data_IF_835209777294
#
_entry.id   IF_835209777294
#
_cell.length_a   1.000
_cell.length_b   1.000
_cell.length_c   1.000
_cell.angle_alpha   90.00
_cell.angle_beta   90.00
_cell.angle_gamma   90.00
#
_symmetry.space_group_name_H-M   'P 1'
#
loop_
_entity.id
_entity.type
_entity.pdbx_description
1 polymer ?
#
# COMPACT_ATOMS: atom_id res chain seq x y z
N UNK A 1 5.49 7.59 14.49
CA UNK A 1 4.09 8.13 14.12
C UNK A 1 3.84 6.35 13.87
N UNK A 2 2.92 5.92 14.77
CA UNK A 2 2.44 4.05 14.04
C UNK A 2 1.33 4.61 12.97
N UNK A 3 1.65 3.72 12.13
CA UNK A 3 1.63 3.99 10.74
C UNK A 3 0.77 1.98 10.46
N UNK A 4 -0.32 2.28 9.43
CA UNK A 4 -0.95 1.02 8.93
C UNK A 4 -0.88 1.07 7.51
N UNK A 5 -0.74 -0.04 6.59
CA UNK A 5 -1.22 -0.87 5.46
C UNK A 5 -1.95 -1.22 5.59
N UNK A 6 -3.40 -1.07 4.70
CA UNK A 6 -4.49 -2.01 4.41
C UNK A 6 -5.08 -2.04 3.19
N UNK A 7 -4.71 -3.07 3.18
CA UNK A 7 -4.99 -3.83 1.75
C UNK A 7 -5.84 -4.61 1.25
N UNK A 8 -6.70 -4.86 0.26
CA UNK A 8 -7.97 -6.01 -0.25
C UNK A 8 -6.61 -6.92 -0.40
N UNK A 9 -7.58 -8.21 -0.17
CA UNK A 9 -7.00 -9.43 -0.41
C UNK A 9 -8.26 -10.74 -0.83
N UNK A 10 -8.26 -11.35 -1.40
CA UNK A 10 -9.58 -12.14 -1.70
C UNK A 10 -9.86 -12.87 -0.89
N UNK A 11 -10.60 -12.99 0.45
CA UNK A 11 -10.27 -14.16 1.22
C UNK A 11 -9.86 -14.03 2.52
N UNK A 12 -9.01 -12.55 2.98
CA UNK A 12 -8.90 -12.49 3.88
C UNK A 12 -9.99 -12.06 5.33
N UNK A 13 -9.04 -12.25 6.34
CA UNK A 13 -10.52 -11.53 7.62
C UNK A 13 -9.28 -11.00 8.46
N UNK A 14 -9.59 -9.94 8.51
CA UNK A 14 -8.75 -8.59 9.30
C UNK A 14 -8.71 -8.77 10.84
N UNK A 15 -9.81 -9.48 11.20
CA UNK A 15 -9.53 -9.92 12.72
C UNK A 15 -8.24 -11.12 12.29
N UNK A 16 -7.58 -11.83 11.81
CA UNK A 16 -6.90 -13.04 11.92
C UNK A 16 -5.73 -12.33 11.07
N UNK A 17 -5.59 -11.77 9.72
CA UNK A 17 -5.10 -11.90 8.81
C UNK A 17 -4.15 -10.28 8.90
N UNK A 18 -3.91 -10.13 10.07
CA UNK A 18 -3.21 -9.26 10.34
C UNK A 18 -1.66 -9.32 10.72
N UNK A 19 -0.58 -8.13 10.70
CA UNK A 19 0.91 -8.02 11.47
C UNK A 19 1.36 -6.88 11.92
N UNK A 20 1.89 -6.78 13.34
CA UNK A 20 2.38 -6.04 13.73
C UNK A 20 4.02 -6.68 13.33
N UNK A 21 4.41 -5.08 12.77
CA UNK A 21 6.07 -4.56 12.62
C UNK A 21 6.11 -3.54 12.86
N UNK A 22 7.29 -3.17 14.16
CA UNK A 22 8.14 -2.07 14.80
C UNK A 22 6.55 -0.72 14.99
N UNK A 23 6.28 0.02 14.12
CA UNK A 23 6.00 1.46 13.77
C UNK A 23 4.52 1.08 12.94
N UNK A 24 4.67 -0.19 12.27
CA UNK A 24 3.55 -0.67 11.13
C UNK A 24 2.81 -1.93 11.80
N UNK A 25 1.46 -1.89 11.31
CA UNK A 25 0.67 -2.76 11.39
C UNK A 25 0.22 -2.96 9.82
N UNK A 26 0.12 -4.37 9.42
CA UNK A 26 -0.18 -4.27 7.65
C UNK A 26 -1.29 -4.88 8.45
N UNK A 27 -2.99 -4.92 7.44
CA UNK A 27 -4.10 -5.34 7.39
C UNK A 27 -4.32 -5.87 5.91
N UNK A 28 -5.14 -7.22 6.29
CA UNK A 28 -5.80 -7.72 4.81
C UNK A 28 -7.21 -7.88 5.14
N UNK A 29 -7.84 -7.03 4.26
CA UNK A 29 -9.43 -6.72 4.15
C UNK A 29 -9.82 -8.01 2.81
N UNK A 30 -10.94 -8.71 3.28
CA UNK A 30 -11.21 -10.11 2.08
C UNK A 30 -12.63 -8.99 1.50
N UNK A 31 -13.01 -7.47 2.16
CA UNK A 31 -13.97 -7.19 1.10
C UNK A 31 -14.01 -5.38 1.49
N UNK A 32 -14.12 -4.89 0.59
CA UNK A 32 -14.56 -3.01 1.41
C UNK A 32 -15.36 -2.27 2.53
N UNK A 33 -16.21 -3.73 2.70
CA UNK A 33 -17.02 -2.95 3.85
C UNK A 33 -16.27 -3.44 5.22
N UNK A 34 -15.24 -3.89 5.25
CA UNK A 34 -15.00 -4.22 6.46
C UNK A 34 -13.82 -2.58 7.09
N UNK A 35 -13.44 -2.06 5.76
CA UNK A 35 -12.88 -0.65 6.12
C UNK A 35 -12.68 0.20 7.31
N UNK A 36 -14.35 0.02 7.42
CA UNK A 36 -14.53 1.26 8.56
C UNK A 36 -14.52 0.55 9.58
N UNK A 37 -14.49 -0.77 10.06
CA UNK A 37 -14.09 -1.24 11.70
C UNK A 37 -12.72 -1.66 11.54
N UNK A 38 -12.09 -2.04 10.71
CA UNK A 38 -10.69 -2.08 10.90
C UNK A 38 -10.06 -0.72 11.14
N UNK A 39 -10.21 0.79 10.00
CA UNK A 39 -10.24 2.42 10.82
C UNK A 39 -10.24 2.53 12.04
N UNK A 40 -11.45 1.79 12.57
CA UNK A 40 -11.88 2.29 14.50
C UNK A 40 -10.82 1.45 15.32
N UNK A 41 -10.73 0.25 14.74
CA UNK A 41 -9.90 -0.42 15.96
C UNK A 41 -8.18 -0.16 15.76
N UNK A 42 -8.08 0.04 14.78
CA UNK A 42 -6.73 1.17 14.17
C UNK A 42 -6.31 2.05 14.70
N UNK A 43 -7.30 2.66 14.79
CA UNK A 43 -7.10 4.51 15.76
C UNK A 43 -7.31 4.14 17.22
N UNK A 44 -8.36 2.71 17.43
CA UNK A 44 -8.21 2.42 19.04
C UNK A 44 -6.55 2.30 19.64
N UNK A 45 -6.13 1.22 18.75
CA UNK A 45 -4.47 0.71 18.74
C UNK A 45 -3.32 1.98 18.66
N UNK A 46 -4.12 3.30 18.79
CA UNK A 46 -3.05 4.21 18.47
C UNK A 46 -2.28 4.60 16.84
N UNK A 47 -2.65 3.94 15.67
CA UNK A 47 -2.47 4.45 14.61
C UNK A 47 -3.10 5.63 13.83
N UNK A 48 -1.52 6.63 13.48
CA UNK A 48 -2.12 7.94 13.18
C UNK A 48 -2.24 7.92 11.64
N UNK A 49 -1.36 7.25 10.94
CA UNK A 49 -1.44 7.23 9.50
C UNK A 49 -1.91 5.81 8.99
N UNK A 50 -3.28 6.13 8.24
CA UNK A 50 -3.88 4.64 7.79
C UNK A 50 -3.59 4.49 6.11
N UNK A 51 -2.77 4.06 5.25
CA UNK A 51 -2.25 4.08 3.54
C UNK A 51 -3.25 3.04 3.36
N UNK A 52 -4.47 3.43 2.33
CA UNK A 52 -4.85 2.04 1.53
C UNK A 52 -4.50 1.65 0.54
N UNK A 53 -4.49 0.55 -0.14
CA UNK A 53 -3.59 -0.62 -1.57
C UNK A 53 -4.36 0.35 -2.55
N UNK A 54 -3.73 0.37 -3.25
CA UNK A 54 -4.32 1.04 -4.51
C UNK A 54 -5.47 0.21 -5.79
N UNK A 55 -6.05 -0.73 -5.36
CA UNK A 55 -6.99 -1.52 -5.09
C UNK A 55 -8.20 -0.97 -4.18
N UNK A 56 -8.44 -0.61 -3.45
CA UNK A 56 -9.68 0.26 -2.57
C UNK A 56 -9.49 1.35 -3.75
N UNK A 57 -11.18 1.73 -4.05
CA UNK A 57 -11.42 2.60 -4.75
C UNK A 57 -11.44 3.66 -3.90
N UNK A 58 -10.57 5.02 -4.36
CA UNK A 58 -10.69 5.75 -3.49
C UNK A 58 -11.57 6.34 -3.12
N UNK A 59 -13.34 6.21 -3.15
CA UNK A 59 -14.45 6.51 -2.61
C UNK A 59 -14.50 6.23 -1.39
N UNK A 60 -13.51 5.07 -0.34
CA UNK A 60 -13.99 4.72 0.69
C UNK A 60 -12.87 5.66 1.48
N UNK A 61 -12.12 6.22 1.07
CA UNK A 61 -11.51 7.22 2.04
C UNK A 61 -11.66 8.10 2.96
N UNK A 62 -12.97 8.77 2.56
CA UNK A 62 -13.69 9.84 3.03
C UNK A 62 -14.68 8.45 4.49
N UNK A 63 -15.26 7.77 3.97
CA UNK A 63 -15.53 6.63 5.01
C UNK A 63 -14.95 6.25 5.98
N UNK A 64 -13.50 6.05 5.96
CA UNK A 64 -12.36 5.50 6.83
C UNK A 64 -11.89 6.79 7.22
N UNK A 65 -11.66 7.31 6.77
CA UNK A 65 -11.15 8.87 7.21
C UNK A 65 -12.29 8.99 8.54
N UNK A 66 -13.85 9.23 8.40
CA UNK A 66 -14.63 9.34 9.37
C UNK A 66 -14.99 8.44 10.23
N UNK A 67 -14.49 7.48 10.22
CA UNK A 67 -14.38 5.96 10.81
C UNK A 67 -13.28 5.93 12.18
N UNK A 68 -11.65 6.57 11.55
CA UNK A 68 -11.00 6.73 12.43
C UNK A 68 -10.42 7.87 13.50
N UNK A 69 -11.70 8.99 12.59
CA UNK A 69 -11.46 9.73 13.63
C UNK A 69 -10.54 11.11 13.31
N UNK A 70 -10.52 12.43 13.61
CA UNK A 70 -9.74 13.42 13.16
C UNK A 70 -8.21 13.45 13.69
N UNK A 71 -8.09 12.43 14.59
CA UNK A 71 -6.47 11.93 14.91
C UNK A 71 -5.70 10.85 13.77
N UNK A 72 -6.43 10.58 12.89
CA UNK A 72 -5.66 9.67 11.83
C UNK A 72 -6.08 10.20 10.45
N UNK A 73 -4.73 10.26 9.66
CA UNK A 73 -5.01 10.09 8.44
C UNK A 73 -4.75 9.68 7.58
N UNK A 74 -5.59 9.28 6.55
CA UNK A 74 -5.71 8.39 5.96
C UNK A 74 -5.45 8.45 4.28
N UNK A 75 -4.44 7.95 3.66
CA UNK A 75 -4.18 8.25 2.28
C UNK A 75 -4.41 7.19 1.95
N UNK A 76 -4.75 7.25 0.25
CA UNK A 76 -4.75 6.29 -0.86
C UNK A 76 -3.12 6.14 -1.71
N UNK A 77 -2.73 4.71 -1.89
CA UNK A 77 -2.01 4.80 -3.32
C UNK A 77 -2.79 5.14 -4.56
N UNK A 78 -2.14 5.96 -5.50
CA UNK A 78 -2.32 6.34 -7.00
C UNK A 78 -1.47 6.34 -7.60
N UNK A 79 -1.73 6.09 -8.82
CA UNK A 79 -0.61 5.57 -10.08
C UNK A 79 -1.19 7.09 -11.01
N UNK A 80 0.38 7.33 -11.52
CA UNK A 80 0.67 7.85 -12.79
C UNK A 80 -0.44 7.16 -14.52
N UNK A 81 -0.25 8.46 -15.59
CA UNK A 81 -0.85 7.54 -16.69
C UNK A 81 0.67 7.04 -17.28
N UNK A 82 1.31 6.64 -16.58
CA UNK A 82 2.57 6.11 -17.10
C UNK A 82 2.44 4.40 -16.78
N UNK A 83 1.39 4.20 -15.64
CA UNK A 83 1.36 3.04 -14.90
C UNK A 83 0.05 2.78 -15.53
N UNK A 84 -0.97 3.81 -16.54
CA UNK A 84 -2.47 2.77 -16.77
C UNK A 84 -2.39 1.66 -17.59
N UNK A 85 -1.75 1.23 -18.76
CA UNK A 85 -1.14 0.07 -19.23
C UNK A 85 -1.29 -1.14 -18.21
N UNK A 86 0.07 -0.89 -17.48
CA UNK A 86 0.26 -2.24 -16.87
C UNK A 86 -0.82 -2.64 -15.43
N UNK A 87 -1.24 -1.41 -14.87
CA UNK A 87 -1.88 -1.25 -14.21
C UNK A 87 -3.64 -2.01 -14.88
N UNK A 88 -3.77 -1.83 -15.96
CA UNK A 88 -5.17 -2.54 -16.55
C UNK A 88 -4.80 -3.92 -16.78
N UNK A 89 -3.16 -4.46 -17.42
CA UNK A 89 -3.01 -5.78 -17.42
C UNK A 89 -2.89 -6.54 -15.82
N UNK A 90 -2.72 -5.95 -15.04
CA UNK A 90 -2.43 -6.26 -13.63
C UNK A 90 -3.75 -5.90 -13.39
N UNK A 91 -5.16 -5.46 -13.16
CA UNK A 91 -6.14 -5.99 -13.01
C UNK A 91 -6.90 -7.16 -13.91
N UNK A 92 -6.42 -6.89 -14.82
CA UNK A 92 -7.64 -8.10 -15.83
C UNK A 92 -6.56 -9.53 -15.59
N UNK A 93 -5.30 -9.33 -15.20
CA UNK A 93 -4.73 -10.85 -15.12
C UNK A 93 -5.57 -11.44 -13.35
N UNK A 94 -6.22 -10.55 -12.74
CA UNK A 94 -6.81 -10.39 -11.54
C UNK A 94 -8.19 -11.29 -11.94
N UNK A 95 -8.74 -10.48 -12.65
CA UNK A 95 -10.45 -10.82 -12.99
C UNK A 95 -10.05 -11.71 -13.98
N UNK A 96 -9.30 -12.44 -14.79
CA UNK A 96 -9.50 -13.85 -15.18
C UNK A 96 -8.51 -14.94 -14.46
N UNK A 97 -8.80 -14.11 -13.28
CA UNK A 97 -8.31 -15.49 -12.09
C UNK A 97 -6.77 -16.13 -12.50
N UNK A 98 -6.10 -15.35 -12.98
CA UNK A 98 -4.51 -15.47 -12.59
C UNK A 98 -3.84 -13.73 -12.20
N UNK A 99 -3.71 -13.79 -11.25
CA UNK A 99 -3.51 -12.49 -10.58
C UNK A 99 -1.61 -12.47 -10.43
N UNK A 100 -1.49 -11.86 -11.06
CA UNK A 100 0.12 -11.56 -11.13
C UNK A 100 0.67 -10.95 -9.37
N UNK A 101 2.18 -11.66 -8.75
CA UNK A 101 2.29 -10.93 -7.90
C UNK A 101 2.56 -9.59 -7.87
N UNK A 102 2.67 -8.58 -6.38
CA UNK A 102 2.35 -7.51 -6.09
C UNK A 102 3.40 -7.57 -5.12
N UNK A 103 4.07 -6.34 -5.21
CA UNK A 103 5.08 -6.06 -4.08
C UNK A 103 4.92 -4.26 -2.99
N UNK A 104 5.01 -4.49 -2.11
CA UNK A 104 4.51 -3.44 -1.04
C UNK A 104 6.08 -3.41 -0.85
N UNK A 105 6.46 -2.20 -0.75
CA UNK A 105 7.87 -1.70 -0.81
C UNK A 105 7.58 -0.70 0.15
N UNK A 106 7.89 -0.44 1.77
CA UNK A 106 7.86 0.37 2.66
C UNK A 106 9.46 0.91 3.38
N UNK A 107 9.19 2.25 3.89
CA UNK A 107 10.40 2.37 4.87
C UNK A 107 10.17 2.55 6.13
N UNK A 108 11.26 1.42 6.20
CA UNK A 108 11.72 1.04 7.29
C UNK A 108 13.33 1.51 8.05
N UNK A 109 13.39 2.46 8.38
CA UNK A 109 15.10 2.23 9.56
C UNK A 109 15.49 1.17 9.34
N UNK A 110 16.74 1.02 8.98
CA UNK A 110 17.92 -0.43 9.50
C UNK A 110 17.20 -2.12 8.83
N UNK A 111 16.51 -1.36 8.06
CA UNK A 111 15.72 -2.82 7.26
C UNK A 111 16.87 -3.31 6.56
N UNK A 112 17.06 -4.95 5.90
CA UNK A 112 17.92 -5.05 4.65
C UNK A 112 16.55 -5.68 3.66
N UNK A 113 16.50 -5.08 2.67
CA UNK A 113 15.16 -5.35 1.61
C UNK A 113 15.44 -6.72 1.33
N UNK A 114 16.05 -7.84 1.49
CA UNK A 114 16.77 -9.42 0.61
C UNK A 114 16.16 -9.97 1.86
N UNK A 115 16.75 -9.53 2.98
CA UNK A 115 16.50 -10.53 4.34
C UNK A 115 15.46 -10.46 5.42
N UNK A 116 14.71 -9.19 5.31
CA UNK A 116 13.62 -8.96 6.06
C UNK A 116 12.64 -8.78 5.22
N UNK A 117 12.25 -8.90 3.85
CA UNK A 117 11.08 -9.46 2.97
C UNK A 117 10.23 -10.43 3.59
N UNK A 118 9.17 -10.94 3.20
CA UNK A 118 8.05 -11.60 3.61
C UNK A 118 7.02 -11.64 2.47
N UNK A 119 6.34 -13.03 2.59
CA UNK A 119 5.23 -13.05 2.40
C UNK A 119 3.93 -13.27 2.20
N UNK A 120 2.98 -12.69 1.80
CA UNK A 120 1.33 -13.58 2.74
C UNK A 120 0.95 -13.73 0.88
N UNK A 121 0.05 -14.82 1.27
CA UNK A 121 -0.57 -15.46 -0.12
C UNK A 121 -1.88 -15.32 0.83
N UNK A 122 -3.43 -15.25 0.15
CA UNK A 122 -3.91 -15.27 -0.02
C UNK A 122 -5.17 -15.71 -1.71
N UNK A 123 -5.19 -17.16 -1.25
CA UNK A 123 -5.72 -17.88 -2.26
C UNK A 123 -5.16 -17.86 -3.50
N UNK A 124 -5.47 -17.21 -4.53
CA UNK A 124 -4.12 -17.26 -5.74
C UNK A 124 -3.33 -16.24 -5.47
N UNK A 125 -3.34 -15.24 -4.80
CA UNK A 125 -2.78 -13.69 -4.53
C UNK A 125 -1.10 -13.52 -3.38
N UNK A 126 -0.23 -13.11 -4.42
CA UNK A 126 0.97 -13.12 -3.71
C UNK A 126 1.76 -11.99 -3.46
N UNK A 127 1.34 -11.52 -2.61
CA UNK A 127 2.19 -9.98 -2.28
C UNK A 127 3.15 -10.21 -1.34
N UNK A 128 4.50 -9.76 -1.65
CA UNK A 128 5.64 -9.46 -1.62
C UNK A 128 5.85 -8.08 -0.78
N UNK A 129 6.35 -7.91 0.91
CA UNK A 129 6.03 -7.41 1.24
C UNK A 129 7.87 -6.97 1.52
N UNK A 130 8.58 -5.43 1.15
CA UNK A 130 9.97 -5.18 1.49
C UNK A 130 10.31 -4.35 2.38
N UNK A 131 10.43 -4.15 3.04
CA UNK A 131 11.01 -3.56 4.63
C UNK A 131 12.41 -2.69 3.19
N UNK A 132 12.27 -1.50 3.47
CA UNK A 132 13.96 -0.88 2.91
C UNK A 132 14.34 0.08 3.66
N UNK A 133 15.61 0.38 4.14
CA UNK A 133 15.88 1.69 4.91
C UNK A 133 15.75 2.67 4.34
N UNK A 134 15.88 3.12 3.07
CA UNK A 134 15.63 4.36 2.34
C UNK A 134 15.04 4.13 1.64
N UNK A 135 15.02 5.24 0.33
CA UNK A 135 14.35 5.32 -1.25
C UNK A 135 15.74 5.06 -2.02
N UNK A 136 16.69 4.73 -1.69
CA UNK A 136 18.07 4.48 -2.90
C UNK A 136 17.77 2.58 -2.78
N UNK A 137 17.79 1.96 -1.43
CA UNK A 137 17.25 0.66 -1.36
C UNK A 137 16.21 0.35 -2.08
N UNK A 138 14.81 1.12 -2.03
CA UNK A 138 13.52 1.14 -2.54
C UNK A 138 14.16 1.07 -4.39
N UNK A 139 14.33 1.71 -4.84
CA UNK A 139 14.80 1.67 -6.37
C UNK A 139 15.86 0.24 -6.49
N UNK A 140 16.63 -0.17 -5.71
CA UNK A 140 17.22 -1.43 -6.40
C UNK A 140 16.64 -2.41 -5.57
N UNK A 141 15.70 -2.89 -5.35
CA UNK A 141 14.71 -3.34 -5.03
C UNK A 141 13.48 -3.68 -5.96
N UNK A 142 13.22 -2.66 -6.19
CA UNK A 142 12.29 -2.57 -7.29
C UNK A 142 12.44 -2.80 -8.93
N UNK A 143 13.44 -2.95 -9.27
CA UNK A 143 14.66 -3.48 -10.61
C UNK A 143 14.62 -4.79 -10.49
N UNK A 144 14.76 -5.32 -9.10
CA UNK A 144 15.00 -7.05 -8.69
C UNK A 144 13.32 -7.16 -8.79
N UNK A 145 12.25 -6.74 -7.79
CA UNK A 145 11.24 -7.25 -8.56
C UNK A 145 10.62 -7.51 -9.68
N UNK A 146 10.52 -6.60 -10.70
CA UNK A 146 10.17 -6.24 -12.24
C UNK A 146 11.02 -7.63 -13.11
N UNK A 147 12.27 -7.84 -12.70
CA UNK A 147 13.04 -8.79 -12.81
C UNK A 147 12.65 -10.24 -12.72
N UNK A 148 12.37 -10.17 -11.53
CA UNK A 148 11.51 -11.75 -11.19
C UNK A 148 9.81 -11.85 -11.13
N UNK A 149 9.55 -10.76 -12.20
CA UNK A 149 8.05 -10.87 -13.20
C UNK A 149 6.67 -10.09 -11.70
N UNK A 150 7.49 -9.25 -10.85
CA UNK A 150 6.45 -9.12 -9.97
C UNK A 150 5.39 -7.87 -10.77
N UNK A 151 4.30 -7.45 -10.96
CA UNK A 151 3.22 -7.08 -11.74
C UNK A 151 2.52 -5.67 -11.27
N UNK A 152 2.95 -5.64 -9.91
CA UNK A 152 2.24 -4.35 -9.49
C UNK A 152 3.57 -4.44 -8.53
N UNK A 153 3.94 -2.57 -8.35
CA UNK A 153 4.73 -2.27 -6.74
C UNK A 153 3.70 -1.28 -6.28
N UNK A 154 4.05 -1.34 -5.10
CA UNK A 154 3.22 0.41 -4.27
C UNK A 154 4.10 0.38 -3.35
N UNK A 155 4.06 1.94 -3.26
CA UNK A 155 5.09 2.56 -1.35
C UNK A 155 4.58 3.20 -0.79
N UNK A 156 4.85 2.44 0.17
CA UNK A 156 4.42 3.05 1.46
C UNK A 156 5.36 3.70 2.67
N UNK A 157 5.02 4.50 3.72
CA UNK A 157 5.70 4.76 4.42
C UNK A 157 6.25 6.60 4.20
N UNK A 158 5.76 7.46 3.48
CA UNK A 158 6.06 8.73 3.31
C UNK A 158 7.26 8.47 2.37
N UNK A 159 7.27 7.85 1.13
CA UNK A 159 7.87 8.29 -0.25
C UNK A 159 7.78 9.50 -0.53
N UNK A 160 8.95 9.96 -0.72
CA UNK A 160 9.22 11.92 -1.41
C UNK A 160 8.93 11.39 -2.78
N UNK A 161 8.25 12.66 -3.51
CA UNK A 161 7.96 12.59 -4.87
C UNK A 161 9.25 12.19 -5.79
N UNK A 162 10.47 13.03 -5.07
CA UNK A 162 11.60 12.71 -5.96
C UNK A 162 12.26 10.99 -5.57
N UNK A 163 11.98 10.23 -4.52
CA UNK A 163 12.05 8.84 -4.55
C UNK A 163 10.99 7.87 -4.95
N UNK A 164 9.49 8.32 -5.20
CA UNK A 164 9.11 7.79 -5.68
C UNK A 164 8.95 7.91 -7.60
N UNK A 165 9.79 9.10 -8.27
CA UNK A 165 10.43 9.35 -9.45
C UNK A 165 10.71 8.49 -9.49
N UNK A 166 12.18 8.17 -8.76
CA UNK A 166 13.25 7.15 -9.00
C UNK A 166 12.98 5.79 -9.10
N UNK A 167 11.67 5.05 -8.41
CA UNK A 167 11.42 3.73 -8.72
C UNK A 167 10.75 3.54 -10.20
N UNK A 168 9.79 4.43 -10.34
CA UNK A 168 9.00 4.70 -11.49
C UNK A 168 10.19 4.78 -12.85
N UNK A 169 11.19 5.35 -13.25
CA UNK A 169 11.93 5.04 -13.79
C UNK A 169 12.52 3.85 -13.73
N UNK A 170 13.17 3.21 -12.69
CA UNK A 170 13.55 2.08 -12.46
C UNK A 170 12.95 1.05 -12.91
N UNK A 171 11.83 1.06 -12.73
CA UNK A 171 10.79 -0.20 -13.07
C UNK A 171 10.41 -0.04 -14.82
N UNK A 172 11.01 0.88 -15.27
CA UNK A 172 10.46 1.15 -17.04
C UNK A 172 9.34 0.75 -17.60
N UNK A 173 8.15 0.75 -16.63
CA UNK A 173 7.12 0.57 -17.39
C UNK A 173 6.63 -0.94 -17.51
N UNK A 174 7.70 -1.52 -16.68
CA UNK A 174 7.19 -3.16 -16.69
C UNK A 174 6.17 -3.77 -15.23
N UNK A 175 6.11 -2.78 -14.78
CA UNK A 175 5.20 -2.77 -13.46
C UNK A 175 4.61 -1.03 -13.58
N UNK A 176 3.26 -1.41 -13.10
CA UNK A 176 3.04 0.16 -12.63
C UNK A 176 3.16 0.39 -11.61
N UNK A 177 3.52 1.53 -11.16
CA UNK A 177 3.92 1.87 -9.31
C UNK A 177 3.15 2.72 -8.52
N UNK A 178 2.58 2.48 -7.70
CA UNK A 178 1.72 3.42 -6.79
C UNK A 178 1.89 4.26 -5.84
N UNK A 179 1.93 5.12 -5.45
CA UNK A 179 2.44 5.90 -4.22
C UNK A 179 1.14 6.56 -3.08
N UNK A 180 1.34 6.52 -2.41
CA UNK A 180 0.40 7.02 -1.27
C UNK A 180 0.45 8.59 -1.51
N UNK A 181 -0.97 8.79 -1.18
CA UNK A 181 -1.35 10.32 -1.82
C UNK A 181 -2.74 10.76 -0.90
N UNK A 182 -2.54 12.17 -0.54
CA UNK A 182 -3.69 12.56 -0.07
C UNK A 182 -4.32 13.62 -1.42
N UNK A 183 -5.52 14.34 -0.62
CA UNK A 183 -5.99 15.04 -1.58
C UNK A 183 -5.75 16.98 -0.64
N UNK A 184 -6.27 17.64 -1.34
CA UNK A 184 -5.60 18.78 -1.06
C UNK A 184 -6.61 19.29 0.17
N UNK A 185 -7.94 18.59 0.51
CA UNK A 185 -8.64 18.67 1.70
C UNK A 185 -7.80 18.18 3.04
N UNK A 186 -6.67 17.52 2.92
CA UNK A 186 -6.07 17.21 4.06
C UNK A 186 -4.63 18.12 4.86
N UNK A 187 -4.74 19.04 3.29
CA UNK A 187 -4.16 20.59 3.76
C UNK A 187 -4.52 21.75 4.09
N UNK A 188 -6.04 21.50 4.55
CA UNK A 188 -6.55 22.27 5.15
C UNK A 188 -6.66 22.53 6.72
N UNK A 189 -5.77 23.63 7.52
CA UNK A 189 -6.12 23.40 8.22
C UNK A 189 -7.13 24.21 8.74
N UNK A 190 -8.40 24.14 9.35
CA UNK A 190 -9.59 24.64 9.70
C UNK A 190 -11.23 23.59 9.80
N UNK A 191 -11.34 23.56 10.86
CA UNK A 191 -12.54 23.14 11.80
C UNK A 191 -13.79 22.47 10.39
N UNK A 192 -13.92 21.01 10.53
CA UNK A 192 -14.84 20.84 9.32
C UNK A 192 -16.19 21.89 9.43
N UNK A 193 -16.78 22.29 8.66
CA UNK A 193 -17.96 23.00 8.73
C UNK A 193 -19.28 21.81 9.18
#
# INVERSE_FOLDING_TARGET
>A
MKKAIVYEATGADPRRDHLERNDLTIVAVGHPGELADVAIDLAKGGVELIELCGGVSPRWRPLVSAAAGPGVQVSSVTFGMESLAPAARFSQAHADGAPLPAAFIFLEPGADARRDRFVQTFMREHTTFVPVPDEAAAVAAARGLVADGVGLIELYGGFTSAGAAAVIDAVQGRAPVGVGSFTLDATHHGDPA
#
